data_IF_937523786270
#
_entry.id   IF_937523786270
#
_cell.length_a   1.000
_cell.length_b   1.000
_cell.length_c   1.000
_cell.angle_alpha   90.00
_cell.angle_beta   90.00
_cell.angle_gamma   90.00
#
_symmetry.space_group_name_H-M   'P 1'
#
loop_
_entity.id
_entity.type
_entity.pdbx_description
1 polymer ?
#
# COMPACT_ATOMS: atom_id res chain seq x y z
N UNK A 1 -13.98 -17.42 -8.52
CA UNK A 1 -12.47 -15.91 -8.25
C UNK A 1 -12.65 -15.06 -7.44
N UNK A 2 -12.39 -15.16 -6.02
CA UNK A 2 -12.77 -14.70 -5.32
C UNK A 2 -11.93 -12.79 -5.26
N UNK A 3 -12.69 -12.24 -5.23
CA UNK A 3 -12.25 -10.17 -5.35
C UNK A 3 -11.21 -10.45 -4.47
N UNK A 4 -10.85 -9.22 -4.71
CA UNK A 4 -9.35 -8.77 -3.55
C UNK A 4 -10.17 -9.17 -1.95
N UNK A 5 -9.43 -9.93 -1.27
CA UNK A 5 -9.01 -10.13 0.17
C UNK A 5 -9.77 -9.39 0.90
N UNK A 6 -10.75 -9.07 1.35
CA UNK A 6 -11.44 -8.41 2.03
C UNK A 6 -10.33 -8.11 3.26
N UNK A 7 -9.97 -6.57 3.39
CA UNK A 7 -9.40 -6.41 4.57
C UNK A 7 -10.55 -7.05 5.52
N UNK A 8 -9.46 -7.60 6.51
CA UNK A 8 -10.16 -8.41 7.80
C UNK A 8 -10.89 -7.24 8.47
N UNK A 9 -12.30 -7.76 8.69
CA UNK A 9 -13.29 -6.58 9.60
C UNK A 9 -12.30 -6.71 11.09
N UNK A 10 -11.49 -7.06 11.38
CA UNK A 10 -10.60 -6.57 12.55
C UNK A 10 -9.81 -5.98 12.23
N UNK A 11 -8.83 -6.00 11.55
CA UNK A 11 -7.86 -4.69 10.98
C UNK A 11 -8.58 -3.29 11.30
N UNK A 12 -9.45 -3.27 10.56
CA UNK A 12 -10.72 -2.15 10.73
C UNK A 12 -10.81 -1.54 11.83
N UNK A 13 -11.33 -2.75 12.87
CA UNK A 13 -11.67 -2.26 14.38
C UNK A 13 -10.08 -2.12 15.33
N UNK A 14 -8.75 -2.71 14.84
CA UNK A 14 -7.81 -2.03 15.75
C UNK A 14 -7.62 -0.89 15.08
N UNK A 15 -7.72 0.02 13.97
CA UNK A 15 -7.31 1.28 13.58
C UNK A 15 -8.37 1.69 14.00
N UNK A 16 -9.84 1.54 14.36
CA UNK A 16 -10.74 2.34 15.19
C UNK A 16 -9.70 2.33 16.76
N UNK A 17 -9.48 1.06 17.30
CA UNK A 17 -8.93 1.57 18.65
C UNK A 17 -7.87 2.64 19.03
N UNK A 18 -6.70 2.59 18.04
CA UNK A 18 -5.72 2.98 17.94
C UNK A 18 -6.20 4.85 18.11
N UNK A 19 -5.56 5.24 18.82
CA UNK A 19 -5.36 6.76 19.28
C UNK A 19 -5.63 7.71 17.88
N UNK A 20 -6.34 8.77 18.11
CA UNK A 20 -7.04 10.03 17.06
C UNK A 20 -5.63 10.08 16.54
N UNK A 21 -4.46 10.29 16.89
CA UNK A 21 -3.55 10.76 16.64
C UNK A 21 -2.70 9.95 15.35
N UNK A 22 -3.18 8.58 15.70
CA UNK A 22 -2.63 7.67 14.74
C UNK A 22 -3.03 7.78 13.23
N UNK A 23 -4.39 7.98 13.55
CA UNK A 23 -5.20 8.23 12.21
C UNK A 23 -5.33 9.50 11.23
N UNK A 24 -4.48 10.34 11.79
CA UNK A 24 -4.36 11.14 11.50
C UNK A 24 -2.82 11.45 10.81
N UNK A 25 -1.67 10.82 10.90
CA UNK A 25 -0.51 10.62 10.48
C UNK A 25 -0.55 10.55 9.09
N UNK A 26 -1.14 10.16 8.22
CA UNK A 26 -1.47 10.62 6.63
C UNK A 26 -2.53 11.25 6.34
N UNK A 27 -2.76 12.52 7.06
CA UNK A 27 -3.73 13.33 6.64
C UNK A 27 -3.22 14.21 6.02
N UNK A 28 -2.13 14.63 6.09
CA UNK A 28 -1.01 15.58 4.97
C UNK A 28 -1.19 15.67 3.63
N UNK A 29 -0.61 14.33 3.67
CA UNK A 29 -1.02 13.66 1.94
C UNK A 29 -2.13 12.84 1.51
N UNK A 30 -2.88 13.34 2.31
CA UNK A 30 -4.35 12.30 1.67
C UNK A 30 -4.95 12.97 0.22
N UNK A 31 -4.87 14.43 -0.07
CA UNK A 31 -5.43 14.66 -1.90
C UNK A 31 -4.14 14.15 -2.32
N UNK A 32 -2.55 13.92 -1.60
CA UNK A 32 -1.91 13.63 -3.01
C UNK A 32 -2.12 12.00 -2.92
N UNK A 33 -2.60 11.11 -2.00
CA UNK A 33 -2.65 9.96 -2.42
C UNK A 33 -3.76 9.58 -2.73
N UNK A 34 -5.20 10.25 -2.56
CA UNK A 34 -6.15 9.94 -3.68
C UNK A 34 -5.84 9.93 -5.05
N UNK A 35 -4.90 11.42 -5.37
CA UNK A 35 -4.81 11.64 -6.92
C UNK A 35 -4.03 10.57 -7.45
N UNK A 36 -3.26 10.10 -6.71
CA UNK A 36 -2.52 8.77 -7.14
C UNK A 36 -3.31 7.51 -7.29
N UNK A 37 -4.10 7.42 -6.30
CA UNK A 37 -5.15 6.43 -6.29
C UNK A 37 -6.21 6.28 -8.07
N UNK A 38 -6.55 7.37 -7.92
CA UNK A 38 -7.37 7.99 -9.18
C UNK A 38 -6.52 7.57 -10.62
N UNK A 39 -5.37 8.09 -10.28
CA UNK A 39 -4.18 7.62 -11.31
C UNK A 39 -3.58 6.33 -11.83
N UNK A 40 -4.07 5.67 -10.51
CA UNK A 40 -3.99 3.84 -10.95
C UNK A 40 -5.20 3.01 -11.31
N UNK A 41 -6.28 3.52 -10.69
CA UNK A 41 -7.27 3.43 -11.27
C UNK A 41 -7.71 3.91 -12.99
N UNK A 42 -7.06 5.03 -13.41
CA UNK A 42 -6.99 4.93 -15.05
C UNK A 42 -6.36 3.75 -15.31
N UNK A 43 -4.99 3.53 -15.21
CA UNK A 43 -3.83 2.74 -15.49
C UNK A 43 -4.49 1.35 -15.47
N UNK A 44 -5.85 0.89 -14.39
CA UNK A 44 -6.30 -0.19 -14.57
C UNK A 44 -7.05 -0.63 -16.02
N UNK A 45 -7.94 0.02 -16.08
CA UNK A 45 -8.76 0.50 -17.14
C UNK A 45 -8.40 0.91 -18.34
N UNK A 46 -7.14 1.07 -18.40
CA UNK A 46 -6.19 1.62 -19.57
C UNK A 46 -5.76 -0.04 -20.01
N UNK A 47 -5.33 -0.93 -18.97
CA UNK A 47 -4.77 -2.67 -19.10
C UNK A 47 -6.12 -3.16 -19.39
N UNK A 48 -7.18 -2.99 -19.00
CA UNK A 48 -8.41 -3.76 -19.09
C UNK A 48 -8.84 -3.43 -20.41
N UNK A 49 -8.83 -2.55 -20.98
CA UNK A 49 -8.47 -1.98 -22.73
C UNK A 49 -7.68 -2.33 -23.65
N UNK A 50 -6.49 -3.01 -23.03
CA UNK A 50 -5.71 -3.56 -24.06
C UNK A 50 -5.98 -4.72 -23.77
N UNK A 51 -6.46 -5.42 -22.88
CA UNK A 51 -6.77 -6.89 -23.12
C UNK A 51 -7.97 -7.11 -24.11
N UNK A 52 -8.86 -6.41 -23.86
CA UNK A 52 -10.06 -6.62 -24.27
C UNK A 52 -9.71 -6.46 -26.03
N UNK A 53 -9.09 -5.69 -26.29
CA UNK A 53 -8.40 -5.77 -27.85
C UNK A 53 -7.01 -6.43 -28.35
N UNK A 54 -6.50 -7.41 -27.46
CA UNK A 54 -5.89 -7.88 -27.51
C UNK A 54 -4.60 -7.59 -28.20
N UNK A 55 -4.40 -6.55 -27.78
CA UNK A 55 -2.83 -6.09 -27.51
C UNK A 55 -1.74 -6.99 -27.46
N UNK A 56 -0.69 -6.21 -28.04
CA UNK A 56 0.68 -7.14 -27.95
C UNK A 56 1.38 -7.15 -26.16
N UNK A 57 1.09 -9.11 -25.96
CA UNK A 57 1.94 -8.92 -24.66
C UNK A 57 2.57 -8.31 -24.07
N UNK A 58 3.72 -7.96 -24.40
CA UNK A 58 5.14 -7.36 -24.12
C UNK A 58 4.49 -5.97 -23.51
N UNK A 59 3.50 -5.05 -24.52
CA UNK A 59 2.90 -3.71 -24.14
C UNK A 59 2.02 -4.04 -22.68
N UNK A 60 1.19 -4.73 -22.70
CA UNK A 60 0.49 -4.98 -21.71
C UNK A 60 1.31 -5.21 -20.12
N UNK A 61 2.60 -6.08 -20.35
CA UNK A 61 3.22 -6.07 -19.16
C UNK A 61 4.05 -5.09 -18.58
N UNK A 62 4.45 -4.28 -19.89
CA UNK A 62 5.40 -3.16 -19.19
C UNK A 62 4.32 -2.49 -18.90
N UNK A 63 3.22 -2.33 -19.07
CA UNK A 63 2.15 -1.42 -18.21
C UNK A 63 1.71 -1.66 -17.18
N UNK A 64 1.67 -3.10 -16.55
CA UNK A 64 1.67 -3.56 -15.84
C UNK A 64 2.65 -3.52 -14.54
N UNK A 65 3.88 -3.30 -15.21
CA UNK A 65 5.09 -3.11 -14.47
C UNK A 65 5.36 -2.15 -14.49
N UNK A 66 4.44 -0.57 -14.65
CA UNK A 66 4.43 0.88 -14.35
C UNK A 66 3.15 0.59 -13.59
N UNK A 67 2.04 -0.22 -13.71
CA UNK A 67 1.17 -0.12 -12.37
C UNK A 67 1.56 -0.26 -11.42
N UNK A 68 2.54 -1.65 -10.92
CA UNK A 68 3.11 -2.09 -10.08
C UNK A 68 4.03 -1.16 -8.93
N UNK A 69 4.86 -0.43 -10.43
CA UNK A 69 5.48 0.85 -9.35
C UNK A 69 4.97 1.75 -9.07
N UNK A 70 3.66 1.96 -9.41
CA UNK A 70 3.02 3.15 -8.83
C UNK A 70 1.94 3.00 -7.83
N UNK A 71 1.80 1.66 -7.40
CA UNK A 71 1.01 0.79 -6.44
C UNK A 71 2.06 0.89 -5.00
N UNK A 72 3.33 0.65 -5.46
CA UNK A 72 4.75 0.95 -4.74
C UNK A 72 4.85 2.09 -3.81
N UNK A 73 5.05 2.77 -4.87
CA UNK A 73 5.04 4.56 -4.62
C UNK A 73 4.05 4.85 -3.73
N UNK A 74 2.65 4.20 -3.89
CA UNK A 74 1.63 4.54 -2.82
C UNK A 74 1.92 4.06 -1.44
N UNK A 75 2.52 2.89 -1.01
CA UNK A 75 2.67 2.34 -0.46
C UNK A 75 3.78 3.07 1.00
N UNK A 76 5.17 3.17 -0.32
CA UNK A 76 6.32 3.95 0.53
C UNK A 76 5.62 5.03 0.93
N UNK A 77 4.86 5.93 0.09
CA UNK A 77 4.27 7.27 0.78
C UNK A 77 3.91 7.33 2.26
N UNK A 78 2.28 5.79 2.30
CA UNK A 78 1.90 5.89 3.76
C UNK A 78 2.54 5.43 5.06
N UNK A 79 4.14 4.67 4.42
CA UNK A 79 5.07 3.87 5.63
C UNK A 79 5.71 4.94 5.92
N UNK A 80 6.17 6.23 4.74
CA UNK A 80 6.79 7.00 5.69
C UNK A 80 6.13 7.83 6.82
N UNK A 81 4.74 7.87 6.07
CA UNK A 81 4.08 9.23 7.13
C UNK A 81 3.69 8.35 8.40
N UNK A 82 3.78 7.24 8.39
CA UNK A 82 3.30 6.29 9.54
C UNK A 82 4.70 5.91 10.38
N UNK A 83 6.00 6.15 9.84
CA UNK A 83 7.01 5.79 10.37
C UNK A 83 7.15 7.28 10.58
N UNK A 84 7.21 8.12 10.44
CA UNK A 84 7.08 9.72 11.71
C UNK A 84 6.40 9.92 12.13
N UNK A 85 5.42 9.48 12.19
CA UNK A 85 3.70 9.27 13.14
C UNK A 85 4.66 7.90 14.73
N UNK A 86 4.91 7.30 14.05
CA UNK A 86 5.43 6.24 15.13
C UNK A 86 6.38 6.60 15.82
N UNK A 87 7.64 7.37 15.18
CA UNK A 87 8.65 7.89 16.14
C UNK A 87 8.84 8.87 16.77
N UNK A 88 7.48 9.66 16.36
CA UNK A 88 7.28 10.82 17.64
C UNK A 88 6.41 10.37 18.44
N UNK A 89 5.55 9.38 18.80
CA UNK A 89 4.37 9.10 19.49
C UNK A 89 5.84 8.13 20.40
N UNK A 90 6.56 7.95 19.78
CA UNK A 90 7.75 6.68 21.00
C UNK A 90 8.75 7.23 21.42
N UNK A 91 8.81 8.65 21.02
CA UNK A 91 9.87 9.21 21.62
C UNK A 91 8.88 10.05 22.76
N UNK A 92 7.78 9.94 22.66
CA UNK A 92 6.77 10.83 23.45
C UNK A 92 6.60 9.98 24.67
N UNK A 93 6.52 8.76 24.21
CA UNK A 93 5.95 7.25 25.26
C UNK A 93 7.07 6.85 25.52
N UNK A 94 8.03 6.58 25.44
CA UNK A 94 9.12 5.47 25.28
C UNK A 94 9.39 4.02 25.45
N UNK A 95 7.79 3.81 24.14
CA UNK A 95 8.19 2.19 23.49
C UNK A 95 8.80 2.51 22.29
N UNK A 96 9.61 2.50 21.99
CA UNK A 96 10.13 2.69 21.21
C UNK A 96 10.02 0.96 19.84
N UNK A 97 10.88 0.58 20.72
CA UNK A 97 10.90 -0.98 20.46
C UNK A 97 9.87 -1.52 19.79
N UNK A 98 8.93 -1.27 20.41
CA UNK A 98 7.35 -2.08 20.08
C UNK A 98 6.76 -1.42 18.86
N UNK A 99 7.11 0.26 18.58
CA UNK A 99 6.84 0.52 17.15
C UNK A 99 7.67 0.21 16.00
N UNK A 100 9.08 -0.36 16.64
CA UNK A 100 9.86 -0.60 15.60
C UNK A 100 9.53 -1.57 14.84
N UNK A 101 9.09 -2.77 15.75
CA UNK A 101 8.65 -4.59 15.27
C UNK A 101 7.68 -4.40 14.66
N UNK A 102 6.67 -3.95 14.93
CA UNK A 102 4.94 -3.53 14.30
C UNK A 102 5.51 -2.52 12.90
N UNK A 103 6.39 -2.03 12.76
CA UNK A 103 6.95 -0.95 11.77
C UNK A 103 7.44 -2.33 10.19
N UNK A 104 8.62 -3.13 11.33
CA UNK A 104 9.25 -4.32 10.34
C UNK A 104 8.16 -5.12 9.70
N UNK A 105 7.01 -5.84 10.62
CA UNK A 105 6.56 -6.76 10.54
C UNK A 105 5.28 -6.02 9.18
N UNK A 106 4.70 -4.67 9.32
CA UNK A 106 4.34 -4.56 7.97
C UNK A 106 5.39 -3.74 6.62
N UNK A 107 6.24 -3.61 6.81
CA UNK A 107 7.37 -3.65 6.07
C UNK A 107 7.39 -4.81 5.06
N UNK A 108 7.39 -6.30 6.00
CA UNK A 108 7.88 -7.55 5.81
C UNK A 108 6.63 -7.74 4.77
N UNK A 109 5.73 -7.05 5.22
CA UNK A 109 3.99 -7.82 4.73
C UNK A 109 3.45 -7.32 3.17
N UNK A 110 3.81 -5.83 3.14
CA UNK A 110 3.78 -4.50 2.55
C UNK A 110 5.09 -5.05 0.70
N UNK A 111 5.96 -5.17 1.39
CA UNK A 111 7.16 -4.74 0.12
C UNK A 111 7.06 -6.52 0.00
N UNK A 112 6.74 -7.74 0.43
CA UNK A 112 6.30 -8.92 0.03
C UNK A 112 7.13 -9.84 -0.28
N UNK A 113 7.71 -10.73 0.03
CA UNK A 113 8.33 -12.17 -0.14
C UNK A 113 8.52 -12.15 -1.88
N UNK A 114 9.50 -12.08 -2.71
CA UNK A 114 9.57 -11.83 -4.23
C UNK A 114 8.36 -13.04 -4.61
N UNK A 115 7.78 -12.92 -5.50
CA UNK A 115 6.63 -13.63 -6.00
C UNK A 115 6.85 -14.85 -6.52
N UNK A 116 7.39 -15.85 -5.56
CA UNK A 116 7.70 -17.25 -6.49
C UNK A 116 7.07 -17.10 -7.48
N UNK A 117 7.89 -17.28 -8.62
CA UNK A 117 7.21 -17.88 -9.63
C UNK A 117 6.93 -19.12 -9.46
N UNK A 118 5.54 -19.57 -9.43
CA UNK A 118 4.25 -20.73 -9.43
C UNK A 118 5.33 -21.97 -10.12
N UNK A 119 5.91 -21.73 -11.27
CA UNK A 119 6.11 -22.54 -12.30
C UNK A 119 7.70 -22.62 -11.97
N UNK A 120 8.43 -22.51 -10.80
CA UNK A 120 10.23 -23.27 -10.59
C UNK A 120 9.57 -23.76 -9.07
#
# INVERSE_FOLDING_TARGET
MTGPIPYPAEAGRMASELDPTFRQSYSRDQSTLIRRLKRIEGQVRGIERMIERREYCIDILQQTAALRAAVDSVALLVLEDHVQGCVRTAAEQGDADKYIEEVLDVVRRALGKPVRNPRV
#
